data_IF_445793535749
#
_entry.id   IF_445793535749
#
_cell.length_a   1.000
_cell.length_b   1.000
_cell.length_c   1.000
_cell.angle_alpha   90.00
_cell.angle_beta   90.00
_cell.angle_gamma   90.00
#
_symmetry.space_group_name_H-M   'P 1'
#
loop_
_entity.id
_entity.type
_entity.pdbx_description
1 polymer ?
#
# COMPACT_ATOMS: atom_id res chain seq x y z
N UNK A 1 52.70 -9.24 23.79
CA UNK A 1 52.62 -8.11 24.55
C UNK A 1 51.04 -7.74 24.96
N UNK A 2 49.97 -8.11 25.15
CA UNK A 2 48.98 -7.96 24.77
C UNK A 2 48.82 -6.50 25.21
N UNK A 3 47.74 -5.73 24.16
CA UNK A 3 47.63 -4.06 24.48
C UNK A 3 46.61 -3.70 25.44
N UNK A 4 47.07 -3.19 26.63
CA UNK A 4 45.88 -3.01 27.73
C UNK A 4 44.82 -2.07 27.58
N UNK A 5 44.73 -1.63 25.91
CA UNK A 5 43.63 -0.79 25.63
C UNK A 5 42.20 -1.79 25.21
N UNK A 6 42.94 -2.88 24.39
CA UNK A 6 42.39 -4.02 23.71
C UNK A 6 41.57 -4.91 24.78
N UNK A 7 42.68 -4.94 26.23
CA UNK A 7 41.78 -6.13 26.97
C UNK A 7 40.50 -4.75 27.94
N UNK A 8 41.12 -3.63 27.99
CA UNK A 8 39.47 -3.22 28.53
C UNK A 8 38.53 -3.14 27.06
N UNK A 9 39.00 -3.22 26.04
CA UNK A 9 37.70 -3.47 25.07
C UNK A 9 36.88 -4.70 24.93
N UNK A 10 37.75 -5.52 24.97
CA UNK A 10 37.44 -7.16 25.30
C UNK A 10 36.14 -7.09 26.92
N UNK A 11 36.44 -6.41 27.42
CA UNK A 11 36.47 -6.13 29.19
C UNK A 11 34.70 -5.62 28.67
N UNK A 12 34.58 -4.52 28.26
CA UNK A 12 33.70 -3.48 27.85
C UNK A 12 32.48 -4.73 27.26
N UNK A 13 32.90 -5.01 26.27
CA UNK A 13 31.84 -6.04 25.21
C UNK A 13 31.65 -7.22 26.25
N UNK A 14 32.54 -8.02 27.01
CA UNK A 14 31.91 -8.77 27.85
C UNK A 14 30.63 -8.63 28.74
N UNK A 15 30.95 -7.14 29.55
CA UNK A 15 30.12 -6.97 30.42
C UNK A 15 28.83 -6.32 29.67
N UNK A 16 28.66 -6.37 28.49
CA UNK A 16 27.91 -5.65 27.27
C UNK A 16 26.57 -7.01 27.14
N UNK A 17 27.35 -8.17 26.91
CA UNK A 17 26.99 -9.31 26.04
C UNK A 17 26.01 -10.08 27.91
N UNK A 18 26.44 -10.03 28.94
CA UNK A 18 26.36 -10.57 30.24
C UNK A 18 25.10 -9.47 30.64
N UNK A 19 25.07 -8.42 30.42
CA UNK A 19 24.16 -7.43 30.60
C UNK A 19 23.93 -6.55 32.08
N UNK A 20 25.28 -6.65 32.49
CA UNK A 20 26.03 -6.42 33.56
C UNK A 20 25.85 -4.84 33.83
N UNK A 21 24.82 -3.74 33.99
CA UNK A 21 24.85 -2.54 33.98
C UNK A 21 25.67 -1.78 34.74
N UNK A 22 25.41 -2.46 36.28
CA UNK A 22 26.65 -1.95 37.25
C UNK A 22 27.97 -1.81 36.91
N UNK A 23 28.84 -2.88 36.52
CA UNK A 23 30.09 -3.00 35.74
C UNK A 23 30.46 -1.67 34.86
N UNK A 24 29.24 -1.90 33.94
CA UNK A 24 29.10 -0.33 32.14
C UNK A 24 29.67 0.59 32.70
N UNK A 25 28.44 0.90 33.63
CA UNK A 25 28.76 2.41 34.07
C UNK A 25 29.94 2.52 34.64
N UNK A 26 30.35 2.28 35.80
CA UNK A 26 32.23 1.99 36.58
C UNK A 26 33.29 2.30 35.49
N UNK A 27 32.97 1.19 34.19
CA UNK A 27 34.25 1.06 32.84
C UNK A 27 33.80 2.26 32.50
N UNK A 28 32.63 2.93 31.67
CA UNK A 28 32.40 4.03 31.28
C UNK A 28 32.93 5.21 31.71
N UNK A 29 32.53 5.08 33.10
CA UNK A 29 32.77 6.65 34.17
C UNK A 29 34.83 6.75 33.35
N UNK A 30 35.45 5.89 33.94
CA UNK A 30 37.03 5.82 33.63
C UNK A 30 37.40 6.01 32.27
N UNK A 31 36.58 5.40 31.13
CA UNK A 31 37.45 5.30 29.83
C UNK A 31 35.77 5.58 28.75
N UNK A 32 35.51 6.65 28.97
CA UNK A 32 34.35 6.87 27.27
C UNK A 32 34.73 6.60 26.27
N UNK A 33 36.02 7.01 25.62
CA UNK A 33 36.37 6.32 24.51
C UNK A 33 35.89 5.39 23.99
N UNK A 34 36.36 4.14 24.90
CA UNK A 34 35.82 3.02 24.76
C UNK A 34 34.41 2.81 24.02
N UNK A 35 33.83 3.31 24.08
CA UNK A 35 31.91 3.60 24.06
C UNK A 35 31.88 2.58 22.22
N UNK A 36 32.90 3.34 21.27
CA UNK A 36 32.45 2.72 19.95
C UNK A 36 33.59 1.87 19.71
N UNK A 37 34.72 1.32 19.72
CA UNK A 37 35.66 0.42 20.22
C UNK A 37 35.11 -0.74 19.53
N UNK A 38 35.46 -1.37 18.25
CA UNK A 38 35.31 -2.44 17.60
C UNK A 38 35.96 -3.76 17.80
N UNK A 39 35.33 -4.75 18.15
CA UNK A 39 36.30 -6.08 17.93
C UNK A 39 36.49 -6.82 17.22
N UNK A 40 37.52 -7.39 17.13
CA UNK A 40 38.16 -7.82 15.59
C UNK A 40 36.88 -8.76 14.58
N UNK A 41 35.99 -8.71 14.89
CA UNK A 41 34.93 -9.28 14.26
C UNK A 41 34.14 -7.74 13.72
N UNK A 42 34.33 -6.64 14.05
CA UNK A 42 33.80 -5.30 13.56
C UNK A 42 32.68 -5.04 14.62
N UNK A 43 32.38 -6.26 16.08
CA UNK A 43 31.56 -5.78 16.79
C UNK A 43 31.61 -4.57 17.83
N UNK A 44 30.67 -3.98 17.74
CA UNK A 44 30.58 -3.15 19.32
C UNK A 44 29.63 -3.28 20.49
N UNK A 45 30.15 -2.47 21.89
CA UNK A 45 29.45 -2.66 22.87
C UNK A 45 27.73 -2.85 22.36
N UNK A 46 27.18 -2.03 21.76
CA UNK A 46 25.57 -1.77 21.61
C UNK A 46 25.18 -3.17 20.81
N UNK A 47 26.32 -3.92 19.71
CA UNK A 47 25.15 -4.77 19.08
C UNK A 47 25.05 -6.13 20.26
N UNK A 48 26.47 -5.67 21.15
CA UNK A 48 26.30 -7.12 22.06
C UNK A 48 25.07 -7.19 22.97
N UNK A 49 24.84 -5.89 23.58
CA UNK A 49 23.85 -6.08 24.38
C UNK A 49 22.80 -6.00 23.31
N UNK A 50 22.27 -5.28 22.31
CA UNK A 50 21.45 -5.86 21.34
C UNK A 50 20.84 -7.33 20.94
N UNK A 51 22.08 -8.09 20.70
CA UNK A 51 22.26 -9.56 20.08
C UNK A 51 21.26 -10.30 21.18
N UNK A 52 21.91 -10.02 22.89
CA UNK A 52 21.19 -10.48 24.11
C UNK A 52 20.23 -10.46 24.38
N UNK A 53 19.23 -9.42 24.37
CA UNK A 53 18.20 -8.49 24.40
C UNK A 53 18.35 -7.64 26.12
N UNK A 54 19.80 -7.21 26.44
CA UNK A 54 19.70 -6.75 27.46
C UNK A 54 19.66 -4.72 26.91
N UNK A 55 17.79 -4.87 27.41
CA UNK A 55 17.48 -3.78 27.48
C UNK A 55 17.86 -2.53 28.17
N UNK A 56 18.52 -2.39 29.12
CA UNK A 56 19.10 -1.64 30.05
C UNK A 56 20.39 -1.43 29.91
N UNK A 57 21.20 -1.88 29.19
CA UNK A 57 22.57 -2.00 28.74
C UNK A 57 22.70 -1.18 27.26
N UNK A 58 21.53 -1.56 27.02
CA UNK A 58 21.71 -0.47 25.26
C UNK A 58 20.97 0.65 25.50
N UNK A 59 20.38 1.00 26.44
CA UNK A 59 19.35 2.44 27.29
C UNK A 59 21.05 3.13 28.08
N UNK A 60 21.83 2.20 28.59
CA UNK A 60 22.90 3.22 29.07
C UNK A 60 23.67 3.61 28.59
N UNK A 61 24.11 2.52 27.21
CA UNK A 61 25.09 3.15 26.15
C UNK A 61 24.60 4.05 25.31
N UNK A 62 23.32 4.40 24.86
CA UNK A 62 22.37 5.22 24.13
C UNK A 62 22.74 6.67 24.80
N UNK A 63 22.45 6.54 25.80
CA UNK A 63 22.53 8.03 27.01
C UNK A 63 24.03 8.45 27.37
N UNK A 64 25.13 7.42 26.83
CA UNK A 64 26.32 8.05 26.89
C UNK A 64 26.78 8.29 25.60
N UNK A 65 25.48 8.33 24.21
CA UNK A 65 26.38 8.91 23.06
C UNK A 65 26.84 7.85 22.28
N UNK A 66 26.96 6.78 22.49
CA UNK A 66 27.20 5.31 21.52
C UNK A 66 26.92 5.53 19.96
N UNK A 67 27.73 5.55 19.13
CA UNK A 67 27.30 5.56 17.82
C UNK A 67 26.83 4.37 16.85
N UNK A 68 25.54 4.45 16.71
CA UNK A 68 24.47 3.37 16.69
C UNK A 68 24.36 2.67 15.15
N UNK A 69 25.34 4.19 14.03
CA UNK A 69 25.91 3.73 12.94
C UNK A 69 26.39 2.37 12.60
N UNK A 70 27.55 2.62 13.34
CA UNK A 70 28.67 1.66 13.32
C UNK A 70 27.95 -0.02 12.76
N UNK A 71 29.00 -0.41 11.79
CA UNK A 71 28.58 -1.69 11.39
C UNK A 71 29.93 -2.86 11.64
N UNK A 72 28.88 -3.74 11.91
CA UNK A 72 30.03 -5.31 11.90
C UNK A 72 30.68 -6.24 10.32
N UNK A 73 31.47 -6.89 10.41
CA UNK A 73 32.16 -7.25 9.42
C UNK A 73 30.59 -7.88 8.41
N UNK A 74 29.47 -8.41 9.16
CA UNK A 74 28.49 -8.30 8.48
C UNK A 74 27.51 -7.61 7.93
N UNK A 75 28.46 -6.11 8.04
CA UNK A 75 27.42 -4.99 7.58
C UNK A 75 25.89 -5.26 8.57
N UNK A 76 26.06 -5.61 9.50
CA UNK A 76 25.02 -4.89 10.46
C UNK A 76 25.05 -4.22 11.60
N UNK A 77 24.05 -3.79 11.99
CA UNK A 77 23.98 -2.24 12.95
C UNK A 77 23.62 -3.13 14.20
N UNK A 78 23.71 -2.41 14.78
CA UNK A 78 22.67 -2.80 16.10
C UNK A 78 20.89 -3.13 16.30
N UNK A 79 20.69 -2.26 15.17
CA UNK A 79 19.01 -2.44 15.21
C UNK A 79 18.86 -3.20 14.45
N UNK A 80 19.21 -4.13 13.16
CA UNK A 80 19.29 -5.04 12.54
C UNK A 80 19.35 -6.60 13.54
N UNK A 81 20.38 -6.59 14.37
CA UNK A 81 20.95 -7.48 15.13
C UNK A 81 19.60 -7.47 16.35
N UNK A 82 19.10 -6.47 16.83
CA UNK A 82 17.65 -6.62 17.65
C UNK A 82 16.60 -7.28 16.41
N UNK A 83 16.15 -7.01 15.37
CA UNK A 83 15.47 -7.38 14.55
C UNK A 83 15.10 -8.85 14.09
N UNK A 84 16.46 -8.89 14.05
CA UNK A 84 17.37 -10.81 13.60
C UNK A 84 16.82 -11.85 14.57
N UNK A 85 16.92 -10.80 15.66
CA UNK A 85 16.58 -12.13 17.38
C UNK A 85 15.45 -11.56 17.89
N UNK A 86 14.38 -10.69 17.31
CA UNK A 86 13.15 -10.53 17.60
C UNK A 86 12.99 -9.63 19.16
N UNK A 87 13.85 -8.80 19.26
CA UNK A 87 14.08 -8.23 20.37
C UNK A 87 12.55 -6.74 20.43
N UNK A 88 12.08 -6.76 20.38
CA UNK A 88 10.70 -5.95 19.67
C UNK A 88 11.28 -4.69 20.71
N UNK A 89 11.41 -4.60 21.86
CA UNK A 89 11.44 -3.54 23.08
C UNK A 89 13.02 -2.58 22.95
N UNK A 90 14.22 -3.39 22.10
CA UNK A 90 15.17 -2.97 22.23
C UNK A 90 15.22 -2.51 20.49
N UNK A 91 14.09 -2.92 19.32
CA UNK A 91 13.92 -2.32 18.28
C UNK A 91 13.24 -0.81 18.46
N UNK A 92 12.65 -0.58 19.24
CA UNK A 92 11.64 0.85 19.23
C UNK A 92 12.53 1.58 20.23
N UNK A 93 13.46 1.18 21.52
CA UNK A 93 14.44 1.85 21.57
C UNK A 93 15.51 2.42 20.48
N UNK A 94 15.62 1.90 19.93
CA UNK A 94 17.31 2.13 18.67
C UNK A 94 15.90 2.94 17.84
N UNK A 95 15.31 2.79 17.36
CA UNK A 95 14.31 3.50 16.43
C UNK A 95 13.82 5.10 16.77
N UNK A 96 13.89 5.59 18.66
CA UNK A 96 13.13 5.99 18.70
C UNK A 96 14.35 7.21 19.48
N UNK A 97 15.78 6.66 19.26
CA UNK A 97 16.54 8.04 19.77
C UNK A 97 17.04 8.84 18.68
N UNK A 98 16.69 9.83 18.78
CA UNK A 98 17.52 11.09 18.07
C UNK A 98 18.40 10.87 17.88
N UNK A 99 19.34 10.72 16.44
CA UNK A 99 20.73 11.33 16.28
C UNK A 99 21.34 10.99 14.94
N UNK A 100 21.95 11.62 14.38
CA UNK A 100 23.08 11.42 13.00
C UNK A 100 22.66 11.03 11.53
N UNK A 101 23.01 11.84 10.59
CA UNK A 101 22.72 11.38 9.37
C UNK A 101 23.00 9.77 9.32
N UNK A 102 22.66 8.96 8.54
CA UNK A 102 22.78 7.64 7.76
C UNK A 102 23.77 7.63 7.14
N UNK A 103 25.03 7.15 7.00
CA UNK A 103 25.56 6.64 5.89
C UNK A 103 25.32 5.86 4.55
N UNK A 104 24.87 6.07 3.22
CA UNK A 104 23.70 5.77 2.95
C UNK A 104 24.51 4.19 2.09
N UNK A 105 24.05 2.70 2.96
CA UNK A 105 24.21 1.58 2.33
C UNK A 105 23.56 1.42 2.71
N UNK A 106 22.09 0.75 1.63
CA UNK A 106 21.29 -0.27 1.40
C UNK A 106 20.75 -0.51 2.75
N UNK A 107 19.87 0.41 2.90
CA UNK A 107 18.13 0.45 3.56
C UNK A 107 17.78 -0.95 3.08
N UNK A 108 17.09 -2.08 3.51
CA UNK A 108 16.28 -2.78 3.71
C UNK A 108 15.43 -1.99 5.03
N UNK A 109 15.17 -0.36 4.84
CA UNK A 109 14.16 -0.59 5.61
C UNK A 109 12.55 -0.85 4.61
N UNK A 110 11.96 -1.69 5.69
CA UNK A 110 10.68 -0.93 4.87
C UNK A 110 10.62 0.15 4.66
N UNK A 111 11.02 0.31 3.09
CA UNK A 111 9.93 1.13 2.73
C UNK A 111 8.78 0.59 2.11
N UNK A 112 8.03 0.62 2.90
CA UNK A 112 6.65 0.12 2.19
C UNK A 112 6.80 0.93 0.39
N UNK A 113 7.12 -0.10 0.12
CA UNK A 113 6.82 -0.07 -1.38
C UNK A 113 5.28 0.21 -1.48
N UNK A 114 5.13 1.15 -1.55
CA UNK A 114 3.18 1.73 -1.87
C UNK A 114 3.52 1.15 -3.41
N UNK A 115 2.79 0.38 -3.94
CA UNK A 115 3.36 0.47 -5.16
C UNK A 115 2.56 1.50 -5.95
N UNK A 116 2.82 2.34 -6.87
CA UNK A 116 2.10 3.04 -7.00
C UNK A 116 0.31 3.38 -7.63
N UNK A 117 0.06 1.64 -8.40
CA UNK A 117 -0.79 2.01 -8.37
C UNK A 117 -1.64 1.23 -7.32
N UNK A 118 -1.42 1.07 -5.76
CA UNK A 118 -1.71 0.63 -4.19
C UNK A 118 -2.22 2.32 -3.59
N UNK A 119 -1.21 3.50 -3.99
CA UNK A 119 -1.72 5.14 -3.31
C UNK A 119 -3.20 5.30 -4.29
N UNK A 120 -4.43 5.13 -3.19
CA UNK A 120 -5.59 5.55 -3.73
C UNK A 120 -5.95 6.62 -2.30
N UNK A 121 -6.99 7.61 -2.93
CA UNK A 121 -7.67 7.90 -2.01
C UNK A 121 -8.93 7.52 -1.38
N UNK A 122 -9.39 6.18 -2.17
CA UNK A 122 -10.49 5.67 -1.63
C UNK A 122 -9.83 4.40 -0.67
N UNK A 123 -10.88 4.12 -0.01
CA UNK A 123 -11.00 2.68 1.21
C UNK A 123 -11.46 1.94 0.54
N UNK A 124 -11.14 0.58 -0.03
CA UNK A 124 -11.63 -0.33 -0.75
C UNK A 124 -12.70 -1.23 -0.03
N UNK A 125 -13.08 -1.44 1.09
CA UNK A 125 -14.33 -1.52 1.69
C UNK A 125 -14.96 -3.20 1.02
N UNK A 126 -13.77 -3.83 1.49
CA UNK A 126 -13.90 -5.52 0.74
C UNK A 126 -15.22 -6.48 0.95
N UNK A 127 -15.24 -5.89 1.99
CA UNK A 127 -16.33 -6.39 3.35
C UNK A 127 -17.74 -6.28 3.26
N UNK A 128 -17.54 -5.16 2.22
CA UNK A 128 -19.38 -4.15 1.31
C UNK A 128 -19.56 -5.23 -0.28
N UNK A 129 -18.50 -5.62 -0.47
CA UNK A 129 -18.50 -6.31 -1.80
C UNK A 129 -19.63 -7.77 -1.97
N UNK A 130 -20.10 -8.62 -0.65
CA UNK A 130 -21.32 -9.48 -0.94
C UNK A 130 -22.50 -9.16 -0.35
N UNK A 131 -22.17 -7.69 0.12
CA UNK A 131 -23.84 -6.97 0.38
C UNK A 131 -24.66 -6.44 -0.78
N UNK A 132 -25.42 -7.38 -1.55
CA UNK A 132 -26.45 -6.94 -2.50
C UNK A 132 -27.16 -5.53 -2.32
N UNK A 133 -27.80 -5.80 -0.94
CA UNK A 133 -28.46 -4.33 -0.93
C UNK A 133 -27.88 -3.05 -0.96
N UNK A 134 -27.24 -3.28 0.00
CA UNK A 134 -26.16 -1.97 0.28
C UNK A 134 -25.48 -1.41 -1.07
N UNK A 135 -24.87 -2.42 -1.83
CA UNK A 135 -24.63 -1.72 -3.16
C UNK A 135 -25.28 -1.49 -3.76
N UNK A 136 -27.12 -1.87 -4.31
CA UNK A 136 -27.64 -1.55 -4.81
C UNK A 136 -28.08 -0.12 -4.29
N UNK A 137 -28.28 -0.12 -3.19
CA UNK A 137 -28.80 1.28 -2.18
C UNK A 137 -28.09 2.43 -2.75
N UNK A 138 -26.48 2.01 -2.36
CA UNK A 138 -25.39 2.96 -3.16
C UNK A 138 -25.98 3.24 -4.48
N UNK A 139 -26.12 2.37 -5.72
CA UNK A 139 -26.18 2.67 -7.07
C UNK A 139 -26.71 3.80 -7.23
N UNK A 140 -28.35 3.85 -6.61
CA UNK A 140 -29.05 5.02 -6.72
C UNK A 140 -28.72 6.17 -5.39
N UNK A 141 -27.92 6.08 -4.74
CA UNK A 141 -28.06 7.42 -4.03
C UNK A 141 -26.78 8.44 -4.71
N UNK A 142 -27.81 9.67 -4.66
CA UNK A 142 -27.14 11.21 -5.27
C UNK A 142 -25.76 11.28 -5.01
N UNK A 143 -25.08 10.76 -3.86
CA UNK A 143 -23.44 11.12 -3.31
C UNK A 143 -22.88 10.15 -3.87
N UNK A 144 -22.93 8.96 -4.58
CA UNK A 144 -22.25 8.24 -5.60
C UNK A 144 -21.65 8.61 -6.99
N UNK A 145 -20.30 8.13 -7.11
CA UNK A 145 -18.95 9.13 -7.75
C UNK A 145 -18.95 7.68 -8.56
N UNK A 146 -19.58 8.16 -10.21
CA UNK A 146 -19.41 7.23 -11.40
C UNK A 146 -17.85 7.74 -12.20
N UNK A 147 -17.10 6.42 -12.36
CA UNK A 147 -16.39 6.86 -13.78
C UNK A 147 -16.77 5.77 -14.61
N UNK A 148 -16.54 6.32 -15.96
CA UNK A 148 -17.26 5.90 -17.27
C UNK A 148 -16.16 5.67 -17.68
N UNK A 149 -16.07 3.95 -18.63
CA UNK A 149 -14.95 3.47 -19.72
C UNK A 149 -15.59 3.07 -20.74
N UNK A 150 -14.76 3.33 -21.57
CA UNK A 150 -15.38 3.14 -23.16
C UNK A 150 -14.08 1.99 -23.66
N UNK A 151 -14.20 0.86 -23.96
CA UNK A 151 -12.81 -0.04 -24.22
C UNK A 151 -11.39 0.30 -23.42
N UNK A 152 -11.82 0.03 -22.23
CA UNK A 152 -10.85 -0.07 -21.15
C UNK A 152 -10.31 1.27 -20.77
N UNK A 153 -10.51 2.68 -21.32
CA UNK A 153 -10.17 4.19 -21.56
C UNK A 153 -11.12 4.79 -20.63
N UNK A 154 -10.67 5.20 -19.77
CA UNK A 154 -11.16 6.20 -18.60
C UNK A 154 -11.89 7.58 -19.80
N UNK A 155 -13.19 8.12 -19.01
CA UNK A 155 -13.47 9.41 -19.37
C UNK A 155 -12.51 10.46 -18.11
N UNK A 156 -12.04 11.31 -18.87
CA UNK A 156 -11.30 12.47 -18.52
C UNK A 156 -12.25 13.81 -18.66
N UNK A 157 -11.54 14.67 -17.85
CA UNK A 157 -11.40 16.28 -18.27
C UNK A 157 -11.04 16.96 -17.96
N UNK A 158 -10.16 18.09 -19.07
CA UNK A 158 -9.07 18.61 -18.74
C UNK A 158 -9.49 20.00 -17.86
N UNK A 159 -8.73 20.37 -16.46
CA UNK A 159 -8.70 21.28 -16.04
C UNK A 159 -7.43 22.65 -16.44
N UNK A 160 -8.07 23.87 -16.24
CA UNK A 160 -7.20 24.82 -16.39
C UNK A 160 -6.47 25.14 -14.97
N UNK A 161 -5.19 25.15 -15.19
CA UNK A 161 -4.36 25.57 -14.19
C UNK A 161 -4.68 26.62 -13.08
N UNK A 162 -5.13 26.34 -12.10
CA UNK A 162 -5.31 27.39 -11.48
C UNK A 162 -4.09 28.65 -10.91
N UNK A 163 -3.10 28.31 -11.04
CA UNK A 163 -1.60 29.22 -10.66
C UNK A 163 -0.68 28.58 -10.59
N UNK A 164 -0.57 29.57 -12.42
CA UNK A 164 0.53 29.81 -13.16
C UNK A 164 1.40 28.52 -13.73
N UNK A 165 1.23 27.62 -13.67
CA UNK A 165 1.76 25.74 -14.21
C UNK A 165 1.17 26.11 -15.74
N UNK A 166 2.23 26.27 -16.46
CA UNK A 166 1.43 26.17 -18.21
C UNK A 166 0.66 25.07 -18.79
N UNK A 167 0.73 24.18 -18.15
CA UNK A 167 0.53 22.52 -18.27
C UNK A 167 -1.17 22.56 -17.60
N UNK A 168 -2.27 21.90 -18.84
CA UNK A 168 -3.37 21.83 -18.15
C UNK A 168 -3.40 20.15 -17.69
N UNK A 169 -4.18 20.20 -16.54
CA UNK A 169 -4.35 18.97 -15.72
C UNK A 169 -5.31 17.87 -16.00
N UNK A 170 -5.16 16.71 -16.36
CA UNK A 170 -6.20 15.70 -16.68
C UNK A 170 -6.04 15.18 -15.52
N UNK A 171 -7.96 15.09 -15.12
CA UNK A 171 -8.61 14.19 -14.48
C UNK A 171 -9.43 13.56 -14.81
N UNK A 172 -9.62 12.30 -13.78
CA UNK A 172 -10.97 11.55 -14.33
C UNK A 172 -12.46 12.15 -14.23
N UNK A 173 -12.98 12.66 -14.35
CA UNK A 173 -14.40 12.58 -15.15
C UNK A 173 -15.32 11.96 -14.34
N UNK A 174 -15.66 12.85 -13.30
CA UNK A 174 -16.68 11.93 -11.70
C UNK A 174 -18.07 12.50 -12.24
N UNK A 175 -18.71 11.67 -12.36
CA UNK A 175 -20.54 11.27 -12.90
C UNK A 175 -21.17 11.44 -11.84
N UNK A 176 -22.23 11.73 -11.39
CA UNK A 176 -23.52 11.13 -10.75
C UNK A 176 -24.43 9.90 -11.52
N UNK A 177 -25.28 9.84 -10.36
CA UNK A 177 -26.06 8.27 -11.17
C UNK A 177 -27.36 9.06 -12.17
N UNK A 178 -27.71 10.42 -12.14
CA UNK A 178 -28.54 10.97 -12.96
C UNK A 178 -27.77 10.62 -14.39
N UNK A 179 -26.66 10.28 -14.45
CA UNK A 179 -25.86 10.98 -15.62
C UNK A 179 -25.29 9.37 -16.08
N UNK A 180 -25.66 8.15 -15.27
CA UNK A 180 -25.34 6.77 -16.24
C UNK A 180 -26.54 6.30 -15.91
N UNK A 181 -27.82 6.35 -15.24
CA UNK A 181 -28.89 5.96 -15.28
C UNK A 181 -29.59 5.07 -16.54
N UNK A 182 -29.77 5.31 -17.21
CA UNK A 182 -29.70 5.01 -18.61
C UNK A 182 -28.75 3.34 -18.91
N UNK A 183 -27.98 3.73 -18.46
CA UNK A 183 -26.46 2.18 -18.91
C UNK A 183 -26.99 1.06 -17.71
N UNK A 184 -26.75 2.17 -16.45
CA UNK A 184 -27.35 1.04 -15.37
C UNK A 184 -28.43 0.06 -15.47
N UNK A 185 -29.50 0.58 -16.39
CA UNK A 185 -30.65 -0.25 -16.50
C UNK A 185 -30.45 -0.92 -17.71
N UNK A 186 -29.23 -1.51 -18.31
CA UNK A 186 -28.76 -2.58 -19.51
C UNK A 186 -28.05 -3.57 -19.02
N UNK A 187 -27.69 -4.34 -18.38
CA UNK A 187 -26.87 -5.24 -17.63
C UNK A 187 -26.41 -5.85 -18.59
N UNK A 188 -26.31 -6.25 -19.72
CA UNK A 188 -25.74 -6.69 -20.65
C UNK A 188 -25.27 -6.06 -21.49
N UNK A 189 -24.75 -4.74 -21.54
CA UNK A 189 -24.50 -3.93 -22.28
C UNK A 189 -22.88 -2.81 -21.15
N UNK A 190 -23.42 -3.47 -20.17
CA UNK A 190 -22.40 -2.35 -19.14
C UNK A 190 -21.97 -3.30 -17.97
N UNK A 191 -20.64 -3.38 -17.59
CA UNK A 191 -20.28 -3.98 -16.20
C UNK A 191 -19.48 -2.81 -15.66
N UNK A 192 -20.55 -3.07 -14.49
CA UNK A 192 -20.45 -2.48 -13.18
C UNK A 192 -19.39 -2.57 -12.10
N UNK A 193 -18.24 -2.06 -11.27
CA UNK A 193 -17.15 -2.21 -10.35
C UNK A 193 -17.31 -1.35 -9.06
N UNK A 194 -17.63 -1.76 -8.05
CA UNK A 194 -17.37 -1.53 -7.29
C UNK A 194 -16.10 -0.98 -6.92
N UNK A 195 -15.31 0.10 -6.64
CA UNK A 195 -13.84 0.56 -6.38
C UNK A 195 -13.85 1.07 -4.72
N UNK A 196 -14.74 1.19 -3.95
CA UNK A 196 -14.68 1.29 -2.84
C UNK A 196 -15.25 2.95 -2.17
N UNK A 197 -15.02 3.21 -0.93
CA UNK A 197 -15.73 4.73 -0.07
C UNK A 197 -14.28 5.33 -0.20
N UNK A 198 -14.94 6.71 -0.33
CA UNK A 198 -13.90 7.69 -0.10
C UNK A 198 -13.10 7.84 1.13
N UNK A 199 -11.93 7.70 1.62
CA UNK A 199 -11.24 7.85 2.69
C UNK A 199 -12.45 9.35 3.61
N UNK A 200 -12.74 9.12 4.73
CA UNK A 200 -12.74 10.27 4.86
C UNK A 200 -11.20 11.26 5.70
N UNK A 201 -11.21 12.01 5.25
CA UNK A 201 -10.32 12.83 6.37
C UNK A 201 -10.32 12.86 7.70
N UNK A 202 -9.46 12.44 8.28
CA UNK A 202 -10.12 12.59 10.29
C UNK A 202 -9.59 14.07 10.53
N UNK A 203 -10.50 14.45 10.60
CA UNK A 203 -11.02 16.15 11.19
C UNK A 203 -10.95 15.21 12.97
N UNK A 204 -9.44 15.70 13.53
CA UNK A 204 -9.58 14.82 15.36
C UNK A 204 -11.19 15.01 15.88
N UNK A 205 -11.84 13.49 15.67
CA UNK A 205 -12.56 12.98 16.87
C UNK A 205 -12.06 11.84 17.79
N UNK A 206 -11.76 12.09 18.54
CA UNK A 206 -11.22 11.11 19.91
C UNK A 206 -12.52 10.36 20.39
N UNK A 207 -12.78 8.86 19.64
CA UNK A 207 -14.20 8.10 20.21
C UNK A 207 -14.18 6.84 19.16
N UNK A 208 -13.92 6.26 20.08
CA UNK A 208 -13.94 4.58 20.02
C UNK A 208 -15.57 4.37 19.60
N UNK A 209 -15.86 4.05 18.13
CA UNK A 209 -17.47 3.31 17.82
C UNK A 209 -17.01 2.51 16.96
N UNK A 210 -17.39 1.74 17.52
CA UNK A 210 -18.07 0.40 17.17
C UNK A 210 -19.48 0.60 17.07
N UNK A 211 -20.02 0.54 15.58
CA UNK A 211 -21.84 1.29 15.11
C UNK A 211 -21.57 0.52 13.83
N UNK A 212 -22.19 -0.68 13.93
CA UNK A 212 -23.09 -1.13 13.18
C UNK A 212 -24.19 -0.15 12.60
N UNK A 213 -23.98 0.40 11.08
CA UNK A 213 -24.80 1.35 10.74
C UNK A 213 -26.07 0.18 9.87
N UNK A 214 -26.55 -0.04 10.59
CA UNK A 214 -27.83 -0.71 9.72
C UNK A 214 -28.94 0.60 9.85
N UNK A 215 -29.17 1.21 8.18
CA UNK A 215 -30.32 2.27 8.27
C UNK A 215 -30.19 3.77 7.69
N UNK A 216 -30.34 3.68 6.50
CA UNK A 216 -30.68 4.70 5.51
C UNK A 216 -30.03 5.96 5.62
N UNK A 217 -28.94 6.63 6.03
CA UNK A 217 -28.21 7.71 5.56
C UNK A 217 -26.72 7.24 5.75
N UNK A 218 -26.10 6.22 5.44
CA UNK A 218 -24.89 5.56 5.14
C UNK A 218 -23.52 7.19 4.54
N UNK A 219 -23.11 7.72 5.28
CA UNK A 219 -22.18 9.12 4.71
C UNK A 219 -21.50 8.60 3.85
N UNK A 220 -20.91 7.13 3.68
CA UNK A 220 -19.88 6.94 2.48
C UNK A 220 -20.08 7.19 1.27
N UNK A 221 -19.40 7.87 0.58
CA UNK A 221 -19.23 8.41 -0.74
C UNK A 221 -18.58 7.02 -1.24
N UNK A 222 -19.69 5.83 -2.30
CA UNK A 222 -19.25 5.17 -2.68
C UNK A 222 -18.77 5.74 -4.51
N UNK A 223 -17.57 4.47 -4.52
CA UNK A 223 -17.16 4.81 -6.50
C UNK A 223 -17.32 3.88 -7.10
N UNK A 224 -18.25 3.52 -7.87
CA UNK A 224 -18.14 2.78 -9.32
C UNK A 224 -17.24 2.82 -10.75
N UNK A 225 -16.96 1.90 -10.98
CA UNK A 225 -16.31 2.22 -12.69
C UNK A 225 -17.72 1.27 -13.34
N UNK A 226 -18.03 1.96 -14.06
CA UNK A 226 -18.89 1.22 -15.56
C UNK A 226 -18.11 1.75 -16.95
N UNK A 227 -18.04 0.17 -17.10
CA UNK A 227 -17.74 0.43 -18.51
C UNK A 227 -18.93 0.35 -19.52
N UNK A 228 -19.01 1.02 -20.68
CA UNK A 228 -19.95 0.95 -21.83
C UNK A 228 -19.36 0.67 -23.12
N UNK A 229 -20.55 -0.09 -23.84
CA UNK A 229 -20.35 -0.32 -24.79
C UNK A 229 -19.88 0.97 -26.20
N UNK A 230 -19.38 0.42 -27.05
CA UNK A 230 -18.67 1.76 -28.04
C UNK A 230 -20.16 2.64 -29.12
N UNK A 231 -21.31 1.80 -28.87
CA UNK A 231 -22.54 2.65 -29.77
C UNK A 231 -23.12 3.19 -28.73
N UNK A 232 -22.73 3.28 -26.78
CA UNK A 232 -23.03 4.38 -26.07
C UNK A 232 -22.04 5.08 -25.93
N UNK A 233 -20.89 5.26 -26.58
CA UNK A 233 -19.55 6.18 -26.67
C UNK A 233 -20.17 7.71 -27.30
N UNK A 234 -20.58 7.65 -28.34
CA UNK A 234 -20.73 8.60 -28.65
C UNK A 234 -22.03 9.40 -28.77
N UNK A 235 -23.06 8.65 -28.29
CA UNK A 235 -23.67 9.32 -27.42
C UNK A 235 -23.80 10.36 -26.10
N UNK A 236 -22.55 9.59 -25.27
CA UNK A 236 -22.18 9.93 -24.10
C UNK A 236 -21.02 10.99 -24.72
N UNK A 237 -20.26 11.08 -25.74
CA UNK A 237 -19.74 12.18 -25.98
C UNK A 237 -20.34 13.40 -26.58
N UNK A 238 -21.76 14.01 -26.85
CA UNK A 238 -22.69 14.77 -27.12
C UNK A 238 -23.16 15.66 -26.35
N UNK A 239 -22.96 14.43 -25.03
CA UNK A 239 -23.72 15.34 -23.77
C UNK A 239 -22.50 15.38 -22.68
N UNK A 240 -21.41 15.04 -22.81
CA UNK A 240 -20.22 16.28 -22.67
C UNK A 240 -19.17 16.51 -23.01
N UNK A 241 -19.21 17.77 -23.63
CA UNK A 241 -18.64 18.32 -24.45
C UNK A 241 -16.64 18.43 -23.97
N UNK A 242 -17.05 18.72 -22.90
CA UNK A 242 -15.01 19.18 -22.09
C UNK A 242 -15.16 17.39 -21.52
N UNK A 243 -15.28 16.44 -22.36
CA UNK A 243 -14.44 14.93 -21.55
C UNK A 243 -14.41 14.46 -22.92
N UNK A 244 -13.14 13.30 -22.38
CA UNK A 244 -13.10 12.55 -23.81
C UNK A 244 -12.53 11.29 -23.04
N UNK A 245 -12.26 9.73 -24.02
CA UNK A 245 -11.60 8.94 -23.56
C UNK A 245 -10.41 9.10 -23.69
N UNK A 246 -9.49 8.81 -22.64
CA UNK A 246 -8.14 9.23 -22.15
C UNK A 246 -7.48 7.57 -23.54
N UNK A 247 -6.70 8.10 -24.46
CA UNK A 247 -5.90 7.17 -25.63
C UNK A 247 -4.63 8.32 -26.29
N UNK A 248 -3.68 7.38 -26.48
CA UNK A 248 -3.39 5.88 -26.22
C UNK A 248 -2.99 5.62 -24.93
N UNK A 249 -2.85 4.28 -24.56
CA UNK A 249 -3.18 4.08 -22.80
C UNK A 249 -1.86 4.70 -21.92
N UNK A 250 -1.05 4.05 -22.61
CA UNK A 250 0.77 3.64 -22.00
C UNK A 250 1.29 5.05 -21.58
N UNK A 251 0.92 6.34 -22.28
CA UNK A 251 1.81 7.41 -21.77
C UNK A 251 0.93 8.18 -21.19
N UNK A 252 -0.69 8.06 -21.88
CA UNK A 252 -1.29 9.26 -21.71
C UNK A 252 -2.32 8.96 -19.65
N UNK A 253 -1.92 7.42 -19.38
CA UNK A 253 -2.04 7.80 -17.68
C UNK A 253 -1.51 7.96 -17.16
N UNK A 254 0.02 8.35 -17.73
CA UNK A 254 1.13 8.76 -16.67
C UNK A 254 0.98 10.44 -16.35
N UNK A 255 -0.65 10.84 -17.17
CA UNK A 255 -0.39 12.38 -17.01
C UNK A 255 -1.92 12.70 -15.61
N UNK A 256 -1.97 11.49 -15.32
CA UNK A 256 -2.91 11.82 -13.83
C UNK A 256 -1.90 11.80 -12.65
N UNK A 257 -2.65 12.67 -11.81
CA UNK A 257 -2.10 12.21 -10.35
C UNK A 257 -1.70 11.05 -10.05
N UNK A 258 -0.94 10.67 -9.26
CA UNK A 258 -1.00 9.49 -7.83
C UNK A 258 -1.67 8.92 -8.17
N UNK A 259 -2.81 9.62 -7.10
CA UNK A 259 -4.04 8.91 -6.67
C UNK A 259 -5.38 8.85 -7.15
N UNK A 260 -5.29 9.13 -8.36
CA UNK A 260 -6.43 9.14 -9.59
C UNK A 260 -5.94 8.03 -10.53
N UNK A 261 -4.13 7.97 -10.59
CA UNK A 261 -3.79 6.53 -11.60
C UNK A 261 -4.08 5.47 -10.48
N UNK A 262 -4.11 5.26 -9.06
CA UNK A 262 -4.27 4.00 -8.17
C UNK A 262 -5.47 3.30 -8.27
N UNK A 263 -6.02 4.22 -8.62
CA UNK A 263 -8.18 4.30 -9.06
C UNK A 263 -8.20 3.96 -10.43
N UNK A 264 -7.94 4.13 -11.29
CA UNK A 264 -7.58 3.66 -12.94
C UNK A 264 -7.18 1.97 -12.91
N UNK A 265 -6.04 2.27 -11.94
CA UNK A 265 -5.18 0.90 -12.37
C UNK A 265 -6.20 -0.29 -11.96
N UNK A 266 -6.79 0.24 -10.47
CA UNK A 266 -7.60 -1.08 -9.98
C UNK A 266 -9.00 -1.65 -10.90
N UNK A 267 -9.85 0.16 -11.55
CA UNK A 267 -10.84 0.00 -12.85
C UNK A 267 -10.48 -0.95 -13.65
N UNK A 268 -9.04 -0.11 -14.45
CA UNK A 268 -9.08 -1.03 -15.80
C UNK A 268 -8.40 -2.17 -15.39
N UNK A 269 -8.04 -2.92 -14.08
CA UNK A 269 -7.99 -4.06 -14.32
C UNK A 269 -8.81 -4.96 -14.32
N UNK A 270 -9.24 -4.63 -13.53
CA UNK A 270 -10.98 -5.49 -12.93
C UNK A 270 -11.62 -5.61 -14.39
N UNK A 271 -11.73 -4.62 -15.33
CA UNK A 271 -12.91 -4.29 -16.41
C UNK A 271 -12.16 -4.81 -17.40
N UNK A 272 -10.99 -5.42 -17.61
CA UNK A 272 -9.99 -5.85 -18.76
C UNK A 272 -9.94 -7.36 -18.01
N UNK A 273 -10.36 -7.90 -17.16
CA UNK A 273 -10.40 -9.11 -16.77
C UNK A 273 -11.98 -9.53 -17.25
N UNK A 274 -13.48 -9.02 -16.82
CA UNK A 274 -14.10 -9.06 -17.32
C UNK A 274 -13.97 -9.22 -18.96
N UNK A 275 -13.57 -8.58 -19.59
CA UNK A 275 -13.33 -8.49 -21.34
C UNK A 275 -12.65 -9.93 -21.75
N UNK A 276 -12.01 -10.29 -20.88
CA UNK A 276 -11.24 -11.43 -21.21
C UNK A 276 -11.71 -12.60 -20.70
N UNK A 277 -12.47 -12.61 -19.66
CA UNK A 277 -12.73 -13.99 -18.93
C UNK A 277 -14.27 -14.09 -18.65
N UNK A 278 -14.78 -13.86 -19.93
CA UNK A 278 -16.54 -14.24 -19.46
C UNK A 278 -16.75 -15.64 -19.56
N UNK A 279 -16.26 -16.50 -19.99
CA UNK A 279 -16.58 -17.73 -19.37
C UNK A 279 -16.21 -18.60 -18.58
N UNK A 280 -16.18 -19.07 -17.98
CA UNK A 280 -15.42 -20.27 -17.10
C UNK A 280 -14.57 -21.11 -17.80
N UNK A 281 -13.45 -20.93 -17.02
CA UNK A 281 -12.14 -21.72 -16.92
C UNK A 281 -11.91 -23.00 -17.35
N UNK A 282 -13.20 -23.61 -16.40
CA UNK A 282 -13.08 -25.41 -15.97
C UNK A 282 -14.02 -25.82 -17.21
N UNK A 283 -15.30 -25.14 -17.44
CA UNK A 283 -16.29 -26.29 -18.07
C UNK A 283 -16.76 -25.30 -19.80
N UNK A 284 -16.24 -23.86 -19.38
CA UNK A 284 -16.94 -23.05 -20.74
C UNK A 284 -17.86 -22.45 -20.72
N UNK A 285 -18.54 -23.00 -19.99
CA UNK A 285 -20.21 -22.04 -19.56
C UNK A 285 -19.83 -20.85 -19.14
N UNK A 286 -21.39 -20.00 -19.60
CA UNK A 286 -21.21 -18.80 -19.11
C UNK A 286 -21.16 -18.13 -17.63
N UNK A 287 -20.70 -17.42 -17.25
CA UNK A 287 -20.66 -16.86 -15.96
C UNK A 287 -21.13 -15.46 -15.65
N UNK A 288 -22.19 -15.23 -13.94
CA UNK A 288 -22.36 -13.76 -13.89
C UNK A 288 -20.68 -13.35 -13.13
N UNK A 289 -21.44 -12.46 -12.64
CA UNK A 289 -20.61 -11.38 -12.17
C UNK A 289 -21.23 -11.06 -10.66
N UNK A 290 -20.38 -11.29 -9.63
CA UNK A 290 -20.70 -10.89 -8.22
C UNK A 290 -20.04 -10.51 -7.52
N UNK A 291 -20.23 -9.98 -6.40
CA UNK A 291 -19.45 -9.47 -5.37
C UNK A 291 -18.80 -7.95 -6.12
N UNK A 292 -19.84 -7.37 -5.93
CA UNK A 292 -19.36 -6.23 -6.58
C UNK A 292 -18.38 -6.11 -7.62
N UNK A 293 -18.29 -6.96 -8.60
CA UNK A 293 -17.75 -6.78 -9.71
C UNK A 293 -16.46 -7.88 -9.34
N UNK A 294 -15.88 -8.17 -8.04
CA UNK A 294 -14.55 -9.11 -8.21
C UNK A 294 -14.59 -10.35 -8.03
N UNK A 295 -16.10 -11.24 -8.63
CA UNK A 295 -16.28 -12.14 -8.85
C UNK A 295 -16.90 -12.71 -10.21
N UNK A 296 -16.48 -13.86 -10.74
CA UNK A 296 -17.29 -14.90 -11.71
C UNK A 296 -18.01 -15.75 -11.57
N UNK A 297 -19.06 -16.36 -11.61
CA UNK A 297 -19.87 -17.31 -10.44
C UNK A 297 -19.93 -18.14 -12.17
N UNK A 298 -19.83 -19.96 -12.02
CA UNK A 298 -20.65 -20.15 -13.51
C UNK A 298 -21.75 -20.46 -13.16
N UNK A 299 -22.33 -20.78 -14.53
CA UNK A 299 -24.13 -20.74 -14.72
C UNK A 299 -24.31 -22.36 -14.32
N UNK A 300 -23.11 -23.01 -14.96
CA UNK A 300 -23.68 -24.76 -14.97
C UNK A 300 -23.52 -25.52 -13.74
N UNK A 301 -24.88 -25.85 -13.42
CA UNK A 301 -24.58 -26.68 -12.72
C UNK A 301 -23.85 -28.00 -12.04
N UNK A 302 -23.43 -28.33 -11.00
CA UNK A 302 -22.35 -28.91 -10.78
C UNK A 302 -21.09 -28.77 -11.19
N UNK A 303 -20.50 -27.90 -12.01
CA UNK A 303 -19.59 -27.14 -12.40
C UNK A 303 -18.26 -27.28 -10.59
N UNK A 304 -17.20 -28.15 -11.38
CA UNK A 304 -16.02 -27.91 -10.54
C UNK A 304 -15.54 -26.97 -9.49
N UNK A 305 -15.77 -25.75 -10.23
CA UNK A 305 -15.45 -23.93 -10.09
C UNK A 305 -16.39 -24.01 -8.62
N UNK A 306 -17.83 -24.43 -9.00
CA UNK A 306 -19.13 -23.94 -7.35
C UNK A 306 -18.32 -24.46 -6.41
N UNK A 307 -17.83 -25.74 -6.37
CA UNK A 307 -17.24 -26.69 -4.76
C UNK A 307 -16.11 -26.15 -4.51
N UNK A 308 -16.15 -25.46 -3.68
CA UNK A 308 -14.74 -24.27 -2.53
C UNK A 308 -14.56 -23.31 -3.35
N UNK A 309 -12.62 -23.31 -2.69
CA UNK A 309 -13.12 -21.30 -3.15
C UNK A 309 -11.66 -21.76 -4.63
N UNK A 310 -11.55 -21.02 -5.74
CA UNK A 310 -10.77 -21.04 -6.81
C UNK A 310 -10.89 -19.96 -7.66
N UNK A 311 -9.37 -19.82 -7.60
CA UNK A 311 -8.55 -18.99 -8.41
C UNK A 311 -9.29 -18.05 -9.25
N UNK A 312 -9.87 -19.11 -10.28
CA UNK A 312 -11.05 -18.80 -11.81
C UNK A 312 -11.91 -18.07 -11.45
N UNK A 313 -12.02 -17.79 -10.33
CA UNK A 313 -13.46 -17.31 -9.63
C UNK A 313 -13.13 -15.49 -9.58
N UNK A 314 -11.69 -14.78 -9.22
CA UNK A 314 -11.37 -13.75 -9.48
C UNK A 314 -10.36 -13.32 -10.01
N UNK A 315 -10.43 -11.90 -9.91
CA UNK A 315 -9.58 -11.14 -10.95
C UNK A 315 -7.93 -11.61 -10.72
N UNK A 316 -7.28 -11.59 -11.93
CA UNK A 316 -5.86 -11.91 -12.03
C UNK A 316 -4.60 -10.79 -11.54
N UNK A 317 -3.75 -10.90 -10.59
CA UNK A 317 -2.70 -10.22 -10.38
C UNK A 317 -1.32 -10.44 -11.49
N UNK A 318 -1.07 -9.97 -12.31
CA UNK A 318 0.24 -9.97 -12.84
C UNK A 318 1.57 -9.89 -12.38
N UNK A 319 2.72 -10.51 -11.49
CA UNK A 319 4.00 -10.16 -11.55
C UNK A 319 4.38 -9.75 -12.53
N UNK A 320 5.27 -8.39 -12.70
CA UNK A 320 6.08 -8.05 -13.53
C UNK A 320 7.45 -7.45 -12.45
N UNK A 321 8.63 -7.82 -12.86
CA UNK A 321 9.76 -7.29 -12.03
C UNK A 321 10.20 -6.35 -13.03
N UNK A 322 10.12 -5.71 -12.95
CA UNK A 322 11.24 -4.28 -13.98
C UNK A 322 12.54 -4.23 -13.26
N UNK A 323 14.00 -4.95 -13.04
CA UNK A 323 15.22 -4.70 -13.38
C UNK A 323 15.67 -2.99 -13.89
N UNK A 324 16.22 -2.15 -13.25
CA UNK A 324 16.84 -0.99 -13.76
C UNK A 324 18.38 -1.51 -13.79
N UNK A 325 18.90 -2.03 -14.95
CA UNK A 325 20.12 -1.73 -15.51
C UNK A 325 20.43 -0.47 -15.03
N UNK A 326 21.22 -0.28 -13.82
CA UNK A 326 22.09 1.59 -14.15
C UNK A 326 23.22 0.59 -15.10
N UNK A 327 23.13 1.47 -16.04
CA UNK A 327 24.50 1.52 -16.92
C UNK A 327 25.31 2.71 -16.39
N UNK A 328 26.68 1.94 -15.57
CA UNK A 328 27.85 2.52 -15.60
C UNK A 328 28.62 3.39 -16.19
#
# INVERSE_FOLDING_TARGET
MQNPKKEMVAQLHNICALGDTAKLNVLLSHSSSLINETAENGWTALMYGARNGHFDVVKSLLEKGCDKSLVNKSRQTALDIAKFWGHKHIVNLLSNSKGGPIPHVLVNAEEEYENYFSSTFLDRRSDKRTGTDWLKAKQTQASSVYIVFSNLNPLVTLIEAKDGSKDPEIKLCRLQVEDVKEYLSKPDDAVLVFLGVEKQSSIHHSGEVNRDWGGQDDPLIAWFALNINDISTDQFKRKYEDCYFLQPPMTAFLQLTHKEAGVLAQARAVLAWHSRYRFCPTCGGATSIDEGGYKRTCLKEGCPSLKGVHNTSYPRVGKTIKQMQLFS
#
